data_IF_604790117468
#
_entry.id   IF_604790117468
#
_cell.length_a   1.000
_cell.length_b   1.000
_cell.length_c   1.000
_cell.angle_alpha   90.00
_cell.angle_beta   90.00
_cell.angle_gamma   90.00
#
_symmetry.space_group_name_H-M   'P 1'
#
loop_
_entity.id
_entity.type
_entity.pdbx_description
1 polymer ?
#
# COMPACT_ATOMS: atom_id res chain seq x y z
N UNK A 1 -10.54 28.69 9.30
CA UNK A 1 -10.68 27.61 9.19
C UNK A 1 -9.18 27.09 9.24
N UNK A 2 -8.53 25.73 9.32
CA UNK A 2 -7.34 25.55 9.55
C UNK A 2 -7.36 24.22 8.60
N UNK A 3 -6.24 24.71 7.47
CA UNK A 3 -5.97 23.71 6.37
C UNK A 3 -5.56 22.49 6.94
N UNK A 4 -6.12 21.11 6.32
CA UNK A 4 -6.06 20.11 6.58
C UNK A 4 -4.52 19.55 5.97
N UNK A 5 -3.58 19.06 6.89
CA UNK A 5 -2.80 18.34 6.74
C UNK A 5 -2.51 17.38 5.93
N UNK A 6 -1.48 17.28 5.18
CA UNK A 6 -1.10 16.18 4.03
C UNK A 6 -1.69 14.81 4.17
N UNK A 7 -1.77 14.38 5.52
CA UNK A 7 -2.15 13.50 6.03
C UNK A 7 -3.42 13.13 6.36
N UNK A 8 -4.23 13.71 6.39
CA UNK A 8 -5.67 14.10 6.68
C UNK A 8 -6.19 14.08 5.14
N UNK A 9 -5.70 15.13 4.52
CA UNK A 9 -6.02 14.73 2.88
C UNK A 9 -5.61 13.55 1.60
N UNK A 10 -4.54 12.59 2.87
CA UNK A 10 -4.24 11.05 2.11
C UNK A 10 -4.90 10.33 2.57
N UNK A 11 -5.53 10.44 4.42
CA UNK A 11 -6.64 10.01 4.52
C UNK A 11 -7.99 10.14 4.14
N UNK A 12 -8.16 11.21 3.80
CA UNK A 12 -9.84 11.48 2.77
C UNK A 12 -9.79 10.71 1.67
N UNK A 13 -8.47 10.78 0.73
CA UNK A 13 -8.05 10.23 -0.51
C UNK A 13 -7.97 9.01 -0.38
N UNK A 14 -7.69 7.99 0.80
CA UNK A 14 -7.77 6.55 1.13
C UNK A 14 -9.13 6.28 0.74
N UNK A 15 -10.30 7.18 1.51
CA UNK A 15 -11.73 6.36 1.92
C UNK A 15 -12.81 6.86 0.49
N UNK A 16 -11.74 7.83 -0.59
CA UNK A 16 -13.26 8.34 -1.24
C UNK A 16 -12.71 7.58 -2.54
N UNK A 17 -11.31 7.27 -2.80
CA UNK A 17 -11.02 6.60 -4.07
C UNK A 17 -12.09 5.25 -4.51
N UNK A 18 -12.15 4.63 -5.30
CA UNK A 18 -12.38 3.13 -5.64
C UNK A 18 -11.14 2.36 -6.06
N UNK A 19 -10.90 1.47 -5.37
CA UNK A 19 -10.11 0.25 -4.96
C UNK A 19 -10.70 -1.07 -5.54
N UNK A 20 -11.29 -1.07 -6.06
CA UNK A 20 -11.90 -2.33 -6.80
C UNK A 20 -11.25 -2.63 -7.95
N UNK A 21 -10.77 -3.84 -8.50
CA UNK A 21 -10.00 -4.48 -9.66
C UNK A 21 -10.91 -5.47 -9.66
N UNK A 22 -11.22 -5.31 -10.99
CA UNK A 22 -12.03 -6.01 -11.88
C UNK A 22 -12.05 -7.53 -12.14
N UNK A 23 -12.30 -8.46 -11.74
CA UNK A 23 -12.12 -9.90 -12.11
C UNK A 23 -11.39 -10.25 -10.75
N UNK A 24 -10.64 -9.68 -9.92
CA UNK A 24 -10.06 -9.70 -8.95
C UNK A 24 -10.46 -10.89 -7.82
N UNK A 25 -10.29 -12.07 -7.38
CA UNK A 25 -10.94 -12.78 -6.12
C UNK A 25 -9.61 -12.88 -5.16
N UNK A 26 -10.39 -13.16 -4.16
CA UNK A 26 -9.52 -13.57 -2.66
C UNK A 26 -8.84 -11.94 -1.99
N UNK A 27 -7.96 -11.96 -0.98
CA UNK A 27 -7.87 -10.96 -0.18
C UNK A 27 -6.25 -9.85 -1.01
N UNK A 28 -6.42 -9.10 -1.27
CA UNK A 28 -5.75 -7.95 -1.60
C UNK A 28 -5.63 -6.66 -0.65
N UNK A 29 -4.34 -6.02 -0.74
CA UNK A 29 -4.30 -4.46 -0.58
C UNK A 29 -4.08 -3.56 -1.23
N UNK A 30 -5.12 -2.68 -1.29
CA UNK A 30 -5.36 -1.64 -1.99
C UNK A 30 -3.93 -0.64 -1.99
N UNK A 31 -3.49 -0.12 -2.53
CA UNK A 31 -2.12 0.85 -2.73
C UNK A 31 -2.62 2.05 -3.18
N UNK A 32 -2.36 3.28 -2.99
CA UNK A 32 -2.65 4.40 -3.42
C UNK A 32 -1.46 5.51 -3.39
N UNK A 33 -0.50 5.59 -4.66
CA UNK A 33 0.49 6.36 -4.94
C UNK A 33 0.23 8.11 -5.43
N UNK A 34 0.32 8.58 -4.61
CA UNK A 34 0.32 10.17 -4.57
C UNK A 34 1.79 11.19 -4.82
N UNK A 35 0.99 11.63 -5.62
CA UNK A 35 2.16 12.42 -6.53
C UNK A 35 2.18 14.16 -6.17
N UNK A 36 2.59 14.37 -4.91
CA UNK A 36 2.33 15.71 -4.76
C UNK A 36 3.01 16.63 -5.63
N UNK A 37 3.88 16.49 -6.70
CA UNK A 37 4.62 17.27 -7.23
C UNK A 37 4.43 18.05 -8.42
N UNK A 38 4.94 18.56 -9.18
CA UNK A 38 4.33 19.52 -10.25
C UNK A 38 4.75 18.84 -11.63
N UNK A 39 4.97 17.61 -11.24
CA UNK A 39 5.63 17.00 -12.48
C UNK A 39 5.50 15.64 -12.20
N UNK A 40 5.01 14.93 -13.75
CA UNK A 40 4.47 13.01 -13.86
C UNK A 40 5.77 12.75 -13.08
N UNK A 41 5.36 11.35 -12.29
CA UNK A 41 6.17 11.14 -11.85
C UNK A 41 6.68 9.32 -11.90
N UNK A 42 7.70 9.10 -12.44
CA UNK A 42 7.61 7.39 -12.24
C UNK A 42 9.19 6.84 -12.11
N UNK A 43 9.09 5.74 -11.55
CA UNK A 43 10.52 5.25 -11.20
C UNK A 43 10.09 4.56 -9.52
N UNK A 44 10.88 4.14 -8.40
CA UNK A 44 10.31 3.05 -7.94
C UNK A 44 9.71 4.22 -6.42
N UNK A 45 8.38 3.30 -5.52
CA UNK A 45 7.78 4.13 -4.61
C UNK A 45 8.01 3.17 -3.95
N UNK A 46 8.28 3.58 -2.18
CA UNK A 46 8.40 2.60 -1.03
C UNK A 46 7.21 2.57 0.21
N UNK A 47 6.50 1.41 0.26
CA UNK A 47 5.83 1.31 1.31
C UNK A 47 6.46 0.79 2.43
N UNK A 48 6.24 1.56 3.57
CA UNK A 48 6.78 0.42 4.91
C UNK A 48 5.42 0.00 5.37
N UNK A 49 5.53 -1.40 5.75
CA UNK A 49 4.78 -2.74 6.62
C UNK A 49 5.13 -2.79 7.94
N UNK A 50 4.43 -2.58 8.70
CA UNK A 50 4.41 -3.53 10.37
C UNK A 50 3.64 -3.92 10.36
N UNK A 51 3.70 -5.01 10.53
CA UNK A 51 2.67 -5.93 10.93
C UNK A 51 2.77 -7.53 11.56
N UNK A 52 2.19 -7.74 12.49
CA UNK A 52 2.14 -9.39 13.27
C UNK A 52 1.79 -10.42 12.31
N UNK A 53 3.02 -11.05 12.54
CA UNK A 53 2.93 -12.71 11.67
C UNK A 53 2.59 -13.52 12.69
N UNK A 54 1.38 -14.17 12.00
CA UNK A 54 1.12 -15.48 13.24
C UNK A 54 2.39 -16.35 13.58
N UNK A 55 2.24 -17.36 14.77
CA UNK A 55 3.16 -18.18 15.03
C UNK A 55 3.78 -19.07 13.77
N UNK A 56 4.29 -19.32 13.70
CA UNK A 56 5.06 -20.23 12.38
C UNK A 56 4.89 -20.16 10.92
N UNK A 57 4.09 -18.99 10.75
CA UNK A 57 3.89 -18.36 9.41
C UNK A 57 5.50 -17.97 8.69
N UNK A 58 5.73 -18.24 7.64
CA UNK A 58 6.90 -17.65 6.99
C UNK A 58 6.85 -16.26 6.36
N UNK A 59 7.78 -15.32 6.25
CA UNK A 59 7.34 -14.19 5.88
C UNK A 59 7.26 -14.50 3.93
N UNK A 60 6.22 -13.64 3.16
CA UNK A 60 5.72 -14.20 2.00
C UNK A 60 6.45 -13.02 0.72
N UNK A 61 6.76 -13.48 -0.15
CA UNK A 61 6.56 -12.44 -1.35
C UNK A 61 5.18 -11.91 -1.51
N UNK A 62 5.66 -10.79 -2.42
CA UNK A 62 4.26 -10.16 -2.54
C UNK A 62 4.60 -9.78 -4.05
N UNK A 63 3.33 -9.55 -4.58
CA UNK A 63 3.27 -9.43 -6.24
C UNK A 63 2.53 -7.85 -6.03
N UNK A 64 2.17 -6.81 -7.04
CA UNK A 64 1.58 -5.69 -7.52
C UNK A 64 1.40 -5.84 -8.44
N UNK A 65 0.45 -5.25 -9.11
CA UNK A 65 -0.27 -5.00 -10.18
C UNK A 65 -1.11 -3.87 -9.95
N UNK A 66 -0.66 -3.51 -11.38
CA UNK A 66 -1.98 -1.78 -11.69
C UNK A 66 -3.65 -2.04 -11.88
N UNK A 67 -4.23 -1.20 -11.88
CA UNK A 67 -5.97 -1.48 -12.14
C UNK A 67 -6.07 -2.50 -13.19
N UNK A 68 -5.61 -2.13 -14.18
CA UNK A 68 -5.96 -3.06 -15.35
C UNK A 68 -5.29 -4.26 -15.59
N UNK A 69 -4.55 -5.06 -13.90
CA UNK A 69 -4.09 -6.45 -14.19
C UNK A 69 -2.95 -6.49 -15.05
N UNK A 70 -2.01 -5.66 -15.20
CA UNK A 70 -0.53 -5.67 -15.70
C UNK A 70 0.38 -5.66 -13.86
N UNK A 71 1.10 -6.57 -14.48
CA UNK A 71 1.88 -7.01 -13.22
C UNK A 71 3.00 -5.78 -12.85
N UNK A 72 3.77 -4.82 -12.04
CA UNK A 72 4.41 -4.27 -12.10
C UNK A 72 5.84 -4.80 -11.19
N UNK A 73 6.95 -4.41 -11.50
CA UNK A 73 8.18 -4.84 -10.96
C UNK A 73 8.13 -4.21 -9.25
N UNK A 74 8.49 -5.36 -8.30
CA UNK A 74 8.22 -5.60 -6.75
C UNK A 74 9.22 -6.01 -6.50
N UNK A 75 9.80 -5.38 -4.48
CA UNK A 75 10.72 -6.31 -4.25
C UNK A 75 10.29 -6.08 -2.59
N UNK A 76 10.59 -6.98 -1.93
CA UNK A 76 10.53 -6.83 -0.51
C UNK A 76 11.82 -6.70 0.16
N UNK A 77 12.37 -5.21 0.82
CA UNK A 77 13.51 -4.94 0.89
C UNK A 77 13.87 -4.70 2.36
N UNK A 78 15.15 -4.36 3.12
CA UNK A 78 15.33 -4.41 4.69
C UNK A 78 14.47 -4.71 5.71
N UNK A 79 13.98 -5.96 5.06
CA UNK A 79 12.65 -7.13 6.06
C UNK A 79 13.43 -7.82 7.08
N UNK A 80 12.30 -7.20 8.31
CA UNK A 80 13.15 -7.71 9.98
C UNK A 80 12.63 -8.07 10.76
N UNK A 81 12.35 -9.22 11.44
CA UNK A 81 12.18 -10.42 12.23
C UNK A 81 12.10 -9.94 13.48
N UNK A 82 10.87 -9.80 14.21
CA UNK A 82 11.24 -9.71 16.12
C UNK A 82 10.13 -10.43 16.42
N UNK A 83 10.63 -11.05 17.22
CA UNK A 83 9.62 -11.59 18.98
C UNK A 83 8.51 -10.27 19.01
N UNK A 84 7.76 -10.93 19.28
CA UNK A 84 6.36 -9.29 20.28
C UNK A 84 5.23 -10.22 20.42
N UNK A 85 5.69 -10.40 21.85
CA UNK A 85 4.49 -10.33 23.02
C UNK A 85 2.92 -9.72 23.11
N UNK A 86 3.10 -8.46 22.46
CA UNK A 86 2.33 -7.38 22.84
C UNK A 86 2.28 -6.54 21.36
N UNK A 87 0.67 -5.71 20.95
CA UNK A 87 0.60 -5.20 19.98
C UNK A 87 -0.02 -3.65 20.33
N UNK A 88 0.72 -2.79 20.30
CA UNK A 88 -0.41 -1.85 20.12
C UNK A 88 -1.07 -1.83 18.21
N UNK A 89 -2.50 -1.28 19.13
CA UNK A 89 -3.46 -0.51 18.25
C UNK A 89 -3.41 0.85 17.33
N UNK A 90 -3.72 1.04 16.84
CA UNK A 90 -3.92 2.54 16.32
C UNK A 90 -4.87 3.52 17.46
N UNK A 91 -5.97 2.71 17.88
CA UNK A 91 -6.56 3.22 19.28
C UNK A 91 -5.79 3.62 20.27
N UNK A 92 -4.60 3.03 20.10
CA UNK A 92 -3.73 3.09 21.42
C UNK A 92 -4.02 1.66 22.26
N UNK A 93 -5.28 1.14 21.90
CA UNK A 93 -5.02 -0.38 22.88
C UNK A 93 -4.23 -0.64 22.96
N UNK A 94 -3.58 -1.79 23.57
CA UNK A 94 -2.49 -3.08 24.08
C UNK A 94 -3.41 -4.25 24.01
N UNK A 95 -2.86 -5.00 22.53
CA UNK A 95 -3.31 -6.71 22.46
C UNK A 95 -2.17 -7.96 22.65
N UNK A 96 -2.82 -8.60 24.11
CA UNK A 96 -1.64 -9.40 23.66
C UNK A 96 -1.57 -10.69 22.63
N UNK A 97 -0.46 -11.12 22.17
CA UNK A 97 0.13 -11.54 21.04
C UNK A 97 0.05 -12.86 21.52
N UNK A 98 -0.53 -13.94 20.90
CA UNK A 98 0.20 -15.74 20.86
C UNK A 98 1.48 -15.90 21.14
N UNK A 99 1.77 -16.95 21.86
CA UNK A 99 3.57 -16.94 21.80
C UNK A 99 4.03 -17.70 20.34
N UNK A 100 4.84 -16.98 20.13
CA UNK A 100 5.41 -17.50 18.78
C UNK A 100 5.45 -16.46 17.83
N UNK A 101 4.22 -15.35 18.15
CA UNK A 101 4.16 -14.18 17.10
C UNK A 101 5.22 -13.49 17.02
N UNK A 102 5.61 -12.69 15.93
CA UNK A 102 6.83 -11.92 15.00
C UNK A 102 6.31 -10.80 14.77
N UNK A 103 7.02 -9.74 14.64
CA UNK A 103 6.68 -8.29 14.46
C UNK A 103 7.43 -8.06 13.18
N UNK A 104 6.91 -8.50 12.04
CA UNK A 104 7.50 -8.52 10.87
C UNK A 104 7.64 -6.70 10.03
N UNK A 105 8.69 -6.22 9.92
CA UNK A 105 8.69 -4.98 9.47
C UNK A 105 9.60 -5.22 8.12
N UNK A 106 9.19 -4.27 6.96
CA UNK A 106 9.51 -4.34 6.05
C UNK A 106 8.99 -3.38 5.01
N UNK A 107 9.90 -3.02 3.70
CA UNK A 107 9.81 -2.37 3.19
C UNK A 107 9.29 -3.12 1.52
N UNK A 108 8.06 -2.37 0.86
CA UNK A 108 7.39 -2.84 -0.48
C UNK A 108 8.23 -2.21 -1.26
N UNK A 109 8.55 -2.06 -1.92
CA UNK A 109 9.60 -1.30 -3.12
C UNK A 109 8.94 -1.50 -4.39
N UNK A 110 8.04 -0.69 -5.07
CA UNK A 110 7.51 -1.45 -6.04
C UNK A 110 7.70 -0.17 -7.38
N UNK A 111 7.51 0.08 -8.65
CA UNK A 111 7.73 0.50 -9.60
C UNK A 111 6.41 1.10 -10.03
N UNK A 112 6.61 2.39 -10.06
CA UNK A 112 5.51 3.62 -10.99
C UNK A 112 5.85 3.61 -11.95
N UNK A 113 4.58 4.12 -12.76
CA UNK A 113 4.39 4.84 -14.32
C UNK A 113 3.98 5.38 -14.41
N UNK A 114 4.49 7.08 -14.23
CA UNK A 114 3.13 7.86 -15.34
C UNK A 114 2.39 8.55 -14.45
N UNK A 115 2.58 8.45 -12.85
CA UNK A 115 1.95 9.19 -11.84
C UNK A 115 1.59 10.36 -11.60
N UNK A 116 0.43 11.30 -11.84
CA UNK A 116 0.36 12.45 -12.53
C UNK A 116 0.61 13.94 -11.60
N UNK A 117 0.76 14.81 -12.37
CA UNK A 117 1.56 15.78 -11.48
C UNK A 117 0.58 16.51 -10.61
N UNK A 118 0.58 16.66 -9.07
CA UNK A 118 -0.67 16.66 -8.03
C UNK A 118 -1.44 15.45 -8.31
N UNK A 119 -1.58 14.47 -8.78
CA UNK A 119 -2.49 13.47 -8.62
C UNK A 119 -1.80 12.17 -8.04
N UNK A 120 -2.88 11.12 -8.41
CA UNK A 120 -2.73 10.07 -7.94
C UNK A 120 -2.61 8.56 -8.88
N UNK A 121 -2.67 7.24 -8.73
CA UNK A 121 -2.82 6.14 -9.10
C UNK A 121 -2.93 5.28 -8.11
N UNK A 122 -3.64 4.31 -8.45
CA UNK A 122 -3.61 3.21 -7.32
C UNK A 122 -3.28 1.65 -8.05
N UNK A 123 -2.89 0.92 -7.07
CA UNK A 123 -2.54 -0.68 -7.17
C UNK A 123 -2.88 -1.58 -6.25
N UNK A 124 -2.67 -2.47 -6.86
CA UNK A 124 -2.49 -3.79 -5.65
C UNK A 124 -1.85 -4.29 -5.45
N UNK A 125 -1.96 -4.57 -4.37
CA UNK A 125 -0.57 -5.74 -3.62
C UNK A 125 -1.33 -7.25 -3.03
N UNK A 126 -0.71 -8.23 -3.65
CA UNK A 126 -0.96 -9.47 -2.70
C UNK A 126 -0.23 -10.63 -2.69
N UNK A 127 -0.12 -11.20 -1.33
CA UNK A 127 1.11 -12.53 -1.22
C UNK A 127 0.82 -13.65 -2.06
N UNK A 128 2.12 -13.71 -2.63
CA UNK A 128 2.36 -14.71 -4.01
C UNK A 128 3.77 -15.32 -3.51
N UNK A 129 3.71 -16.67 -4.43
CA UNK A 129 5.42 -17.12 -4.13
C UNK A 129 6.65 -16.30 -4.83
N UNK A 130 6.33 -15.32 -5.66
CA UNK A 130 7.27 -15.06 -6.73
C UNK A 130 7.22 -13.45 -7.15
N UNK A 131 8.55 -12.54 -6.76
CA UNK A 131 8.41 -11.21 -6.70
C UNK A 131 9.09 -11.12 -9.06
N UNK A 132 8.30 -10.13 -9.52
CA UNK A 132 9.16 -9.48 -10.16
C UNK A 132 9.97 -8.42 -10.26
N UNK A 133 11.33 -8.86 -10.27
CA UNK A 133 12.83 -7.93 -9.82
C UNK A 133 12.64 -6.79 -10.07
N UNK A 134 12.73 -5.26 -9.41
CA UNK A 134 12.98 -4.03 -9.95
C UNK A 134 14.17 -4.20 -10.21
N UNK A 135 13.82 -2.80 -11.49
CA UNK A 135 15.18 -2.71 -12.43
C UNK A 135 16.21 -2.17 -11.50
N UNK A 136 15.80 -1.31 -10.45
CA UNK A 136 16.85 -0.57 -9.74
C UNK A 136 15.89 -0.30 -8.09
N UNK A 137 16.92 -0.63 -7.11
CA UNK A 137 16.26 -0.68 -5.88
C UNK A 137 16.36 1.02 -5.71
N UNK A 138 15.56 1.55 -4.97
CA UNK A 138 15.52 3.28 -4.76
C UNK A 138 16.73 3.27 -3.45
N UNK A 139 18.00 4.08 -3.86
CA UNK A 139 18.96 5.06 -3.17
C UNK A 139 18.26 6.03 -2.49
N UNK A 140 17.33 6.75 -2.81
CA UNK A 140 17.09 7.72 -1.63
C UNK A 140 15.28 7.88 -1.71
N UNK A 141 15.04 8.31 -0.43
CA UNK A 141 13.54 8.47 -0.42
C UNK A 141 12.97 9.21 -2.08
N UNK A 142 11.30 8.66 -2.55
CA UNK A 142 11.09 8.85 -3.61
C UNK A 142 10.19 9.88 -3.49
N UNK A 143 9.98 11.32 -4.32
CA UNK A 143 8.94 12.20 -3.96
C UNK A 143 7.62 12.17 -3.52
N UNK A 144 6.97 10.72 -3.77
CA UNK A 144 6.17 10.62 -4.18
C UNK A 144 6.06 9.89 -2.27
N UNK A 145 4.66 9.63 -2.31
CA UNK A 145 4.17 8.86 -1.18
C UNK A 145 2.88 7.66 -1.58
N UNK A 146 3.25 6.57 -0.52
CA UNK A 146 2.19 5.01 -0.88
C UNK A 146 1.71 5.21 0.49
N UNK A 147 0.32 4.76 0.35
CA UNK A 147 -0.22 4.59 1.34
C UNK A 147 -1.77 3.25 1.43
N UNK A 148 -1.64 1.95 1.98
CA UNK A 148 -2.59 1.41 1.82
C UNK A 148 -4.00 2.01 2.03
N UNK A 149 -4.45 1.67 1.33
CA UNK A 149 -6.18 1.39 1.76
C UNK A 149 -6.98 0.36 1.58
N UNK A 150 -8.04 0.62 2.47
CA UNK A 150 -8.87 -0.80 2.83
C UNK A 150 -9.48 -0.70 1.30
N UNK A 151 -9.93 -2.32 0.80
CA UNK A 151 -10.78 -2.60 -0.37
C UNK A 151 -12.38 -1.83 -0.10
N UNK A 152 -12.72 -1.05 -0.70
CA UNK A 152 -13.68 -0.38 -0.58
C UNK A 152 -14.45 0.21 -2.30
N UNK A 153 -15.64 -0.05 -2.54
CA UNK A 153 -16.68 1.09 -3.82
C UNK A 153 -16.32 2.45 -2.95
N UNK A 154 -15.49 3.54 -3.58
CA UNK A 154 -15.44 4.89 -3.52
C UNK A 154 -16.57 5.24 -3.12
N UNK A 155 -16.39 6.14 -2.34
CA UNK A 155 -17.76 6.54 -1.99
C UNK A 155 -18.51 7.78 -3.01
N UNK A 156 -18.15 7.50 -4.40
CA UNK A 156 -19.17 7.80 -5.23
C UNK A 156 -20.81 8.15 -5.00
N UNK A 157 -21.62 8.74 -4.53
CA UNK A 157 -23.08 8.55 -4.50
C UNK A 157 -23.01 8.64 -5.86
N UNK A 158 -24.70 7.49 -5.67
CA UNK A 158 -25.10 7.08 -7.09
C UNK A 158 -25.53 8.21 -8.01
N UNK A 159 -24.12 9.32 -8.63
CA UNK A 159 -24.96 10.72 -9.54
C UNK A 159 -25.86 9.60 -11.10
N UNK A 160 -26.71 9.02 -11.05
CA UNK A 160 -27.39 8.79 -12.41
C UNK A 160 -27.61 10.19 -12.67
N UNK A 161 -27.34 10.65 -14.01
CA UNK A 161 -28.14 11.98 -14.91
C UNK A 161 -29.49 10.70 -15.44
N UNK A 162 -30.75 11.05 -15.05
CA UNK A 162 -32.07 10.68 -15.99
C UNK A 162 -32.03 11.46 -17.32
N UNK A 163 -32.33 10.98 -17.92
CA UNK A 163 -32.51 11.35 -19.12
C UNK A 163 -34.09 10.50 -19.60
#
# INVERSE_FOLDING_TARGET
MREPSLHERLEALAEAVDTRFEGVEGEYRALIVLNPTEVPYTGVVVLHVDMPLKPEAQPRHAAVWTPDGVRVPCQIINSQLEPVSEWRLPDGRVRLMPMGTRRWRFDLAFWVEAVPARGYRVYRAQWREDELPLPQVPTTEPPVLVREALPHAGTLGKEGRAW
#
